data_IF_534609191466
#
_entry.id   IF_534609191466
#
_cell.length_a   1.000
_cell.length_b   1.000
_cell.length_c   1.000
_cell.angle_alpha   90.00
_cell.angle_beta   90.00
_cell.angle_gamma   90.00
#
_symmetry.space_group_name_H-M   'P 1'
#
loop_
_entity.id
_entity.type
_entity.pdbx_description
1 polymer ?
#
# COMPACT_ATOMS: atom_id res chain seq x y z
N UNK A 1 -1.10 1.57 29.46
CA UNK A 1 -0.65 0.19 29.75
C UNK A 1 -0.82 0.18 31.43
N UNK A 2 0.48 0.47 31.82
CA UNK A 2 0.69 0.73 33.19
C UNK A 2 -0.46 1.09 33.86
N UNK A 3 -1.19 2.52 33.71
CA UNK A 3 -2.45 2.73 34.55
C UNK A 3 -3.48 1.95 34.37
N UNK A 4 -3.66 0.41 33.39
CA UNK A 4 -4.46 -0.61 33.13
C UNK A 4 -4.30 -1.45 34.18
N UNK A 5 -2.75 -1.96 34.40
CA UNK A 5 -2.16 -2.92 35.16
C UNK A 5 -2.19 -2.54 36.88
N UNK A 6 -2.09 -0.93 37.04
CA UNK A 6 -1.89 -0.89 38.26
C UNK A 6 -3.74 -0.62 38.87
N UNK A 7 -4.64 -0.28 38.05
CA UNK A 7 -6.02 -0.21 38.11
C UNK A 7 -6.76 -1.38 38.10
N UNK A 8 -6.13 -2.48 37.43
CA UNK A 8 -6.93 -3.95 37.47
C UNK A 8 -5.82 -5.00 38.43
N UNK A 9 -4.95 -4.22 39.36
CA UNK A 9 -4.01 -4.94 40.53
C UNK A 9 -3.14 -6.24 39.88
N UNK A 10 -2.86 -5.94 38.47
CA UNK A 10 -2.12 -7.51 37.69
C UNK A 10 -0.60 -6.85 37.71
N UNK A 11 -0.13 -7.71 37.84
CA UNK A 11 1.21 -7.86 37.79
C UNK A 11 2.02 -8.74 36.25
N UNK A 12 2.12 -8.01 35.17
CA UNK A 12 2.47 -8.63 34.23
C UNK A 12 3.68 -10.08 33.99
N UNK A 13 4.82 -9.26 34.87
CA UNK A 13 5.45 -10.73 34.96
C UNK A 13 4.80 -11.90 36.04
N UNK A 14 3.95 -11.83 36.38
CA UNK A 14 3.53 -13.05 37.29
C UNK A 14 1.90 -13.75 36.76
N UNK A 15 1.25 -12.68 35.82
CA UNK A 15 0.28 -13.38 35.78
C UNK A 15 -0.22 -12.46 34.03
N UNK A 16 -0.27 -13.08 33.26
CA UNK A 16 -1.20 -13.10 31.84
C UNK A 16 -2.42 -12.05 32.14
N UNK A 17 -2.28 -10.91 31.57
CA UNK A 17 -3.46 -10.09 31.13
C UNK A 17 -4.12 -10.90 30.39
N UNK A 18 -5.24 -10.56 30.72
CA UNK A 18 -6.94 -10.97 29.90
C UNK A 18 -6.82 -10.34 28.95
N UNK A 19 -6.81 -10.66 27.67
CA UNK A 19 -7.16 -10.13 26.32
C UNK A 19 -8.68 -9.47 26.73
N UNK A 20 -9.00 -8.32 26.52
CA UNK A 20 -10.06 -7.97 26.23
C UNK A 20 -9.95 -7.48 24.79
N UNK A 21 -11.52 -7.85 24.41
CA UNK A 21 -11.80 -7.55 23.12
C UNK A 21 -12.18 -6.15 23.04
N UNK A 22 -11.56 -4.98 22.41
CA UNK A 22 -12.07 -3.68 22.22
C UNK A 22 -12.17 -3.80 21.27
N UNK A 23 -12.89 -2.43 20.68
CA UNK A 23 -13.78 -1.73 19.52
C UNK A 23 -13.00 -2.31 18.20
N UNK A 24 -13.54 -3.37 17.36
CA UNK A 24 -13.15 -3.97 16.07
C UNK A 24 -12.00 -2.89 15.31
N UNK A 25 -10.85 -2.80 15.51
CA UNK A 25 -10.20 -2.05 14.46
C UNK A 25 -10.05 -3.03 13.43
N UNK A 26 -10.32 -2.43 12.21
CA UNK A 26 -10.80 -3.37 10.86
C UNK A 26 -9.45 -3.61 10.45
N UNK A 27 -8.27 -2.94 10.78
CA UNK A 27 -7.02 -3.13 10.50
C UNK A 27 -5.65 -2.89 11.90
N UNK A 28 -5.10 -3.99 11.95
CA UNK A 28 -4.12 -3.30 12.73
C UNK A 28 -3.03 -3.06 12.75
N UNK A 29 -3.09 -1.88 11.37
CA UNK A 29 -1.68 -0.72 11.73
C UNK A 29 -2.52 0.33 11.02
N UNK A 30 -1.54 1.80 10.90
CA UNK A 30 -2.29 2.74 10.10
C UNK A 30 -2.92 2.39 8.38
N UNK A 31 -1.94 1.89 8.18
CA UNK A 31 -1.95 1.86 6.81
C UNK A 31 -2.97 0.52 6.25
N UNK A 32 -3.24 -0.40 7.54
CA UNK A 32 -3.84 -1.65 7.10
C UNK A 32 -3.24 -2.29 6.34
N UNK A 33 -4.28 -3.17 5.35
CA UNK A 33 -3.69 -4.41 4.28
C UNK A 33 -3.62 -3.33 2.94
N UNK A 34 -3.58 -1.84 3.14
CA UNK A 34 -3.11 -1.06 1.92
C UNK A 34 -1.86 -1.45 1.17
N UNK A 35 -1.96 -1.35 -0.01
CA UNK A 35 -0.32 -1.61 -0.60
C UNK A 35 -0.40 -2.01 -1.51
N UNK A 36 0.88 -2.10 -2.19
CA UNK A 36 0.98 -2.75 -3.64
C UNK A 36 0.61 -4.35 -3.12
N UNK A 37 0.51 -5.14 -5.27
CA UNK A 37 0.03 -6.61 -4.63
C UNK A 37 1.62 -7.20 -4.75
N UNK A 38 1.83 -7.94 -4.14
CA UNK A 38 3.13 -8.64 -4.11
C UNK A 38 3.26 -10.28 -3.72
N UNK A 39 3.91 -10.71 -4.38
CA UNK A 39 4.11 -12.01 -4.14
C UNK A 39 4.16 -12.82 -2.92
N UNK A 40 3.33 -14.19 -2.32
CA UNK A 40 3.56 -14.45 -1.07
C UNK A 40 5.01 -15.63 -1.30
N UNK A 41 5.15 -16.43 -0.09
CA UNK A 41 6.52 -17.47 -0.43
C UNK A 41 5.79 -18.48 -1.59
N UNK A 42 7.03 -19.00 -2.05
CA UNK A 42 7.05 -20.01 -2.85
C UNK A 42 6.86 -21.65 -1.94
N UNK A 43 5.70 -21.46 -0.95
CA UNK A 43 5.47 -23.14 -0.54
C UNK A 43 4.26 -23.74 -0.85
N UNK A 44 4.47 -24.91 -0.52
CA UNK A 44 3.21 -25.66 -1.75
C UNK A 44 1.92 -25.71 -1.15
N UNK A 45 1.49 -25.11 0.11
CA UNK A 45 0.59 -25.07 0.54
C UNK A 45 -0.06 -23.00 0.32
N UNK A 46 0.87 -22.44 0.02
CA UNK A 46 0.87 -20.85 -0.47
C UNK A 46 -0.48 -21.24 -2.12
N UNK A 47 -1.61 -20.79 -2.26
CA UNK A 47 -2.21 -21.10 -3.71
C UNK A 47 -1.84 -19.77 -5.13
N UNK A 48 -1.32 -20.97 -5.88
CA UNK A 48 -0.90 -20.34 -6.98
C UNK A 48 -1.35 -18.81 -7.32
N UNK A 49 -2.35 -18.32 -7.03
CA UNK A 49 -2.98 -16.76 -7.27
C UNK A 49 -2.39 -15.68 -6.43
N UNK A 50 -1.69 -16.28 -5.50
CA UNK A 50 -0.74 -15.33 -4.57
C UNK A 50 0.82 -15.44 -4.76
N UNK A 51 1.13 -16.29 -5.95
CA UNK A 51 2.33 -15.94 -6.58
C UNK A 51 2.74 -15.47 -7.73
N UNK A 52 3.56 -14.79 -7.63
CA UNK A 52 4.05 -13.98 -8.96
C UNK A 52 5.62 -14.17 -9.37
N UNK A 53 5.21 -14.80 -10.46
CA UNK A 53 6.73 -15.75 -11.20
C UNK A 53 7.23 -14.99 -12.06
N UNK A 54 8.87 -15.19 -12.33
CA UNK A 54 9.43 -15.00 -13.26
C UNK A 54 10.73 -15.42 -13.08
N UNK A 55 11.16 -15.89 -14.76
CA UNK A 55 11.43 -17.08 -15.15
C UNK A 55 11.32 -18.61 -14.30
N UNK A 56 9.95 -18.99 -14.07
CA UNK A 56 9.44 -19.90 -13.29
C UNK A 56 9.37 -19.87 -11.27
N UNK A 57 10.46 -19.05 -11.15
CA UNK A 57 11.10 -18.39 -10.12
C UNK A 57 9.74 -17.52 -9.03
N UNK A 58 9.13 -17.85 -7.80
CA UNK A 58 8.66 -16.81 -7.11
C UNK A 58 9.54 -16.17 -5.94
N UNK A 59 9.49 -14.94 -6.01
CA UNK A 59 10.63 -14.42 -5.37
C UNK A 59 9.45 -13.64 -4.29
N UNK A 60 9.53 -13.97 -3.22
CA UNK A 60 8.41 -13.43 -1.81
C UNK A 60 8.36 -12.21 -1.89
N UNK A 61 8.07 -10.96 -1.71
CA UNK A 61 7.51 -9.35 -2.25
C UNK A 61 8.02 -9.23 -3.08
N UNK A 62 7.99 -9.55 -4.23
CA UNK A 62 8.30 -9.20 -5.56
C UNK A 62 6.60 -8.66 -5.99
N UNK A 63 6.26 -7.47 -6.56
CA UNK A 63 5.24 -6.75 -7.19
C UNK A 63 5.06 -7.58 -8.67
N UNK A 64 4.20 -6.95 -9.63
CA UNK A 64 4.09 -7.78 -10.65
C UNK A 64 4.79 -7.01 -11.41
N UNK A 65 5.81 -6.08 -11.21
CA UNK A 65 6.86 -5.50 -12.02
C UNK A 65 7.95 -6.24 -11.82
N UNK A 66 8.75 -6.81 -12.47
CA UNK A 66 10.09 -7.97 -12.41
C UNK A 66 10.61 -6.92 -11.62
N UNK A 67 11.58 -7.36 -10.76
CA UNK A 67 12.54 -7.19 -9.95
C UNK A 67 12.06 -5.57 -9.27
N UNK A 68 11.11 -5.08 -9.08
CA UNK A 68 10.59 -4.19 -8.25
C UNK A 68 9.76 -5.09 -6.78
N UNK A 69 10.43 -4.79 -5.61
CA UNK A 69 9.86 -5.22 -4.33
C UNK A 69 9.37 -4.06 -3.64
N UNK A 70 8.45 -4.60 -2.41
CA UNK A 70 8.10 -3.88 -1.57
C UNK A 70 8.29 -4.13 0.06
N UNK A 71 8.07 -3.57 0.99
CA UNK A 71 8.27 -3.99 2.65
C UNK A 71 7.76 -2.86 3.25
N UNK A 72 7.12 -3.29 4.46
CA UNK A 72 6.55 -2.53 5.61
C UNK A 72 5.21 -2.11 4.75
N UNK A 73 4.55 -0.80 5.21
CA UNK A 73 3.65 0.34 4.35
C UNK A 73 3.30 -0.42 3.15
N UNK A 74 4.04 -0.51 2.33
CA UNK A 74 3.86 -0.75 0.63
C UNK A 74 3.46 -1.93 0.47
N UNK A 75 3.46 -2.76 1.50
CA UNK A 75 2.78 -4.22 1.00
C UNK A 75 1.52 -4.07 1.38
N UNK A 76 0.55 -4.71 0.20
CA UNK A 76 -0.62 -4.91 0.59
C UNK A 76 -1.05 -5.81 1.09
N UNK A 77 -0.24 -7.05 1.75
CA UNK A 77 -0.35 -8.37 1.98
C UNK A 77 -0.20 -8.63 3.73
N UNK A 78 0.47 -7.48 4.11
CA UNK A 78 0.42 -7.49 5.68
C UNK A 78 0.32 -6.86 6.17
N UNK A 79 -0.69 -7.41 7.32
CA UNK A 79 -1.70 -6.72 8.42
C UNK A 79 -1.04 -5.90 9.29
N UNK A 80 0.56 -6.42 9.63
CA UNK A 80 1.01 -5.81 10.80
C UNK A 80 2.40 -5.42 10.39
N UNK A 81 1.94 -3.87 10.40
CA UNK A 81 2.66 -2.62 9.79
C UNK A 81 3.69 -2.47 10.23
N UNK A 82 3.61 -1.51 11.81
CA UNK A 82 4.44 -1.27 13.04
C UNK A 82 5.79 -1.68 12.89
N UNK A 83 6.46 -0.89 13.59
CA UNK A 83 8.27 -0.74 13.79
C UNK A 83 8.32 -2.78 13.51
N UNK A 84 8.10 -3.71 14.16
CA UNK A 84 8.25 -4.79 14.48
C UNK A 84 7.97 -5.78 13.03
N UNK A 85 6.84 -5.52 12.80
CA UNK A 85 5.95 -6.18 11.27
C UNK A 85 7.05 -5.26 9.90
N UNK A 86 7.38 -4.09 9.68
CA UNK A 86 8.12 -3.50 8.78
C UNK A 86 9.15 -3.79 8.79
N UNK A 87 10.42 -4.34 9.95
CA UNK A 87 11.52 -4.67 10.19
C UNK A 87 11.26 -6.19 9.52
N UNK A 88 10.18 -7.02 10.13
CA UNK A 88 10.07 -8.37 9.93
C UNK A 88 10.04 -8.37 8.12
N UNK A 89 8.71 -7.68 7.71
CA UNK A 89 8.97 -7.35 5.74
C UNK A 89 10.17 -6.80 5.81
N UNK A 90 11.12 -5.68 5.78
CA UNK A 90 12.25 -5.55 5.08
C UNK A 90 13.27 -6.66 5.39
N UNK A 91 13.45 -7.43 6.39
CA UNK A 91 14.21 -9.25 6.19
C UNK A 91 13.43 -9.94 5.19
N UNK A 92 12.36 -9.63 5.36
CA UNK A 92 12.00 -10.94 4.53
C UNK A 92 12.15 -10.58 2.88
N UNK A 93 11.92 -9.21 2.56
CA UNK A 93 12.10 -8.45 1.17
C UNK A 93 13.60 -8.74 0.85
N UNK A 94 14.65 -8.35 1.68
CA UNK A 94 16.40 -8.40 1.48
C UNK A 94 16.89 -9.73 0.98
N UNK A 95 16.02 -10.78 1.27
CA UNK A 95 16.62 -12.06 1.16
C UNK A 95 15.97 -12.09 -0.33
N UNK A 96 14.77 -12.14 -0.39
CA UNK A 96 14.17 -12.12 -1.74
C UNK A 96 15.05 -11.45 -3.07
N UNK A 97 15.23 -9.84 -2.37
CA UNK A 97 16.10 -9.77 -3.48
C UNK A 97 17.53 -9.98 -3.57
N UNK A 98 17.91 -10.39 -2.70
CA UNK A 98 19.19 -11.11 -2.93
C UNK A 98 19.20 -12.17 -3.59
N UNK A 99 18.56 -13.57 -3.16
CA UNK A 99 18.16 -14.31 -4.44
C UNK A 99 17.82 -14.12 -5.66
N UNK A 100 16.93 -13.11 -6.07
CA UNK A 100 16.67 -12.57 -7.30
C UNK A 100 17.74 -11.70 -8.11
N UNK A 101 18.89 -11.42 -7.54
CA UNK A 101 20.12 -10.68 -8.18
C UNK A 101 20.78 -11.73 -8.18
N UNK A 102 20.78 -12.69 -7.45
CA UNK A 102 21.99 -14.45 -7.54
C UNK A 102 21.55 -14.95 -8.94
N UNK A 103 20.13 -14.86 -8.75
CA UNK A 103 19.33 -15.48 -9.87
C UNK A 103 19.30 -15.02 -11.32
N UNK A 104 19.42 -13.82 -11.13
CA UNK A 104 19.32 -12.81 -12.40
C UNK A 104 20.30 -11.70 -12.73
N UNK A 105 21.22 -12.42 -12.91
CA UNK A 105 22.86 -11.37 -12.87
C UNK A 105 22.88 -10.94 -14.43
N UNK A 106 22.15 -11.19 -14.96
CA UNK A 106 21.85 -11.14 -16.25
C UNK A 106 20.55 -9.70 -16.72
N UNK A 107 19.79 -9.68 -15.08
CA UNK A 107 19.13 -9.21 -15.34
C UNK A 107 18.80 -7.32 -16.01
N UNK A 108 18.58 -6.55 -17.16
CA UNK A 108 18.52 -5.28 -17.18
C UNK A 108 17.24 -4.67 -16.74
N UNK A 109 16.66 -3.93 -16.41
CA UNK A 109 14.92 -3.40 -16.17
C UNK A 109 15.49 -2.41 -17.49
N UNK A 110 13.96 -2.80 -18.27
CA UNK A 110 13.96 -1.75 -19.50
C UNK A 110 12.66 -1.22 -19.19
N UNK A 111 12.43 0.27 -19.95
CA UNK A 111 11.18 0.94 -19.87
C UNK A 111 10.47 0.77 -20.79
N UNK A 112 8.76 0.72 -21.43
CA UNK A 112 8.42 0.86 -21.97
C UNK A 112 8.05 1.93 -23.17
N UNK A 113 8.72 3.03 -22.61
CA UNK A 113 8.36 4.57 -22.99
C UNK A 113 9.82 5.20 -22.66
N UNK A 114 10.04 6.25 -23.70
CA UNK A 114 11.25 7.13 -23.48
C UNK A 114 11.41 7.51 -22.06
N UNK A 115 12.11 8.59 -21.57
CA UNK A 115 12.12 9.04 -20.42
C UNK A 115 11.78 10.24 -20.48
N UNK A 116 11.67 11.12 -22.01
CA UNK A 116 11.24 12.30 -21.92
C UNK A 116 9.78 11.89 -22.30
N UNK A 117 9.22 11.04 -22.70
CA UNK A 117 7.92 10.27 -22.61
C UNK A 117 7.13 10.40 -21.37
N UNK A 118 8.02 10.07 -20.72
CA UNK A 118 7.39 9.49 -19.10
C UNK A 118 7.74 10.63 -18.83
N UNK A 119 8.73 11.21 -18.31
CA UNK A 119 8.03 12.96 -17.92
C UNK A 119 7.04 13.63 -18.24
N UNK A 120 7.09 13.53 -19.41
CA UNK A 120 6.09 14.25 -20.56
C UNK A 120 4.48 13.88 -19.87
N UNK A 121 4.52 12.40 -19.56
CA UNK A 121 2.93 11.41 -19.07
C UNK A 121 2.64 12.66 -17.62
N UNK A 122 3.91 12.01 -16.63
CA UNK A 122 3.76 13.09 -15.56
C UNK A 122 3.45 14.19 -15.06
N UNK A 123 3.85 15.12 -16.30
CA UNK A 123 4.29 16.60 -16.07
C UNK A 123 2.33 16.82 -16.85
N UNK A 124 1.99 15.89 -17.14
CA UNK A 124 0.96 16.27 -18.10
C UNK A 124 -0.20 17.14 -17.71
N UNK A 125 -0.81 16.81 -15.89
CA UNK A 125 -1.78 17.20 -15.40
C UNK A 125 -1.13 18.43 -15.16
N UNK A 126 0.36 18.52 -14.15
CA UNK A 126 0.79 20.25 -14.68
C UNK A 126 0.47 21.00 -15.07
N UNK A 127 0.87 20.76 -16.37
CA UNK A 127 1.16 21.39 -17.97
C UNK A 127 -0.28 21.74 -17.81
N UNK A 128 -1.53 21.11 -18.00
CA UNK A 128 -2.66 21.25 -18.58
C UNK A 128 -2.94 22.27 -17.23
N UNK A 129 -3.12 22.52 -16.06
CA UNK A 129 -3.41 23.05 -15.07
C UNK A 129 -2.83 24.21 -15.55
N UNK A 130 -1.51 24.42 -15.95
CA UNK A 130 -0.84 26.11 -15.94
C UNK A 130 -1.11 26.56 -17.73
N UNK A 131 -1.94 25.74 -18.39
CA UNK A 131 -2.39 26.12 -19.82
C UNK A 131 -3.74 27.05 -18.96
N UNK A 132 -4.58 26.47 -18.28
CA UNK A 132 -5.82 26.73 -18.40
C UNK A 132 -6.05 27.59 -16.73
N UNK A 133 -4.91 27.95 -16.03
CA UNK A 133 -4.96 28.54 -14.90
C UNK A 133 -5.82 30.52 -14.95
N UNK A 134 -5.41 30.87 -16.25
CA UNK A 134 -6.13 32.33 -16.25
C UNK A 134 -7.83 31.94 -16.47
N UNK A 135 -8.55 31.12 -16.91
CA UNK A 135 -9.52 30.74 -17.41
C UNK A 135 -10.49 30.47 -16.45
N UNK A 136 -11.84 30.77 -16.71
CA UNK A 136 -12.71 30.70 -15.39
C UNK A 136 -12.27 29.25 -14.49
N UNK A 137 -13.12 29.21 -13.45
CA UNK A 137 -13.24 27.89 -12.48
C UNK A 137 -14.28 26.93 -12.75
N UNK A 138 -15.28 27.45 -13.35
CA UNK A 138 -16.61 26.99 -13.77
C UNK A 138 -16.76 25.82 -14.85
N UNK A 139 -17.20 24.49 -14.27
CA UNK A 139 -16.77 23.54 -14.55
C UNK A 139 -17.48 23.44 -16.10
N UNK A 140 -18.31 24.10 -16.42
CA UNK A 140 -19.63 24.00 -17.54
C UNK A 140 -18.73 24.92 -18.53
N UNK A 141 -17.47 25.49 -18.30
CA UNK A 141 -16.81 26.57 -19.01
C UNK A 141 -15.35 26.22 -19.35
N UNK A 142 -15.35 25.56 -18.46
CA UNK A 142 -13.69 25.08 -18.48
C UNK A 142 -13.30 23.59 -17.04
N UNK A 143 -14.04 22.64 -17.94
CA UNK A 143 -13.69 20.92 -17.52
C UNK A 143 -12.20 20.57 -17.02
N UNK A 144 -11.05 21.49 -17.55
CA UNK A 144 -9.80 21.06 -17.51
C UNK A 144 -9.50 21.48 -16.51
N UNK A 145 -9.95 22.89 -16.06
CA UNK A 145 -9.22 23.43 -15.36
C UNK A 145 -10.25 23.01 -13.60
N UNK A 146 -9.81 22.79 -12.41
CA UNK A 146 -9.85 22.29 -11.13
C UNK A 146 -8.81 23.02 -10.42
N UNK A 147 -9.79 24.14 -9.59
CA UNK A 147 -8.54 24.42 -7.99
C UNK A 147 -8.12 23.05 -7.15
N UNK A 148 -7.22 23.20 -6.70
CA UNK A 148 -6.27 22.32 -6.06
C UNK A 148 -7.37 21.86 -4.74
N UNK A 149 -8.02 22.72 -4.06
CA UNK A 149 -8.86 22.40 -3.20
C UNK A 149 -10.23 21.43 -3.73
N UNK A 150 -10.91 21.72 -5.05
CA UNK A 150 -11.36 21.02 -5.67
C UNK A 150 -11.16 20.07 -5.96
N UNK A 151 -9.81 19.59 -6.09
CA UNK A 151 -9.30 18.65 -6.73
C UNK A 151 -9.37 17.75 -4.85
N UNK A 152 -9.02 18.33 -3.76
CA UNK A 152 -8.92 17.68 -2.94
C UNK A 152 -10.37 17.07 -2.28
N UNK A 153 -11.52 17.99 -2.65
CA UNK A 153 -12.65 17.55 -2.22
C UNK A 153 -13.31 16.30 -3.30
N UNK A 154 -12.35 16.03 -4.04
CA UNK A 154 -13.29 15.28 -5.27
C UNK A 154 -12.41 13.75 -4.42
N UNK A 155 -11.39 13.78 -4.31
CA UNK A 155 -10.24 12.98 -3.90
C UNK A 155 -10.88 12.33 -2.28
N UNK A 156 -11.08 13.04 -1.58
CA UNK A 156 -12.04 13.13 -0.46
C UNK A 156 -13.49 11.91 -0.90
N UNK A 157 -13.80 12.74 -1.25
CA UNK A 157 -15.45 11.95 -1.62
C UNK A 157 -14.98 10.72 -2.48
N UNK A 158 -14.53 10.71 -3.50
CA UNK A 158 -13.97 9.30 -4.41
C UNK A 158 -13.75 8.19 -3.21
N UNK A 159 -13.17 8.75 -2.25
CA UNK A 159 -12.40 7.73 -1.22
C UNK A 159 -12.98 7.50 -0.27
N UNK A 160 -13.90 8.30 0.28
CA UNK A 160 -15.67 7.88 1.26
C UNK A 160 -16.49 7.11 0.06
N UNK A 161 -16.85 7.02 -1.01
CA UNK A 161 -17.77 6.54 -1.81
C UNK A 161 -17.27 4.98 -2.06
N UNK A 162 -15.74 5.07 -2.54
CA UNK A 162 -15.22 3.70 -2.86
C UNK A 162 -14.51 3.18 -2.18
N UNK A 163 -13.97 4.15 -0.78
CA UNK A 163 -12.84 3.65 -0.40
C UNK A 163 -13.43 2.38 0.47
N UNK A 164 -12.50 2.16 1.28
CA UNK A 164 -13.02 1.14 2.67
C UNK A 164 -13.60 1.75 3.63
N UNK A 165 -15.30 1.93 3.85
CA UNK A 165 -15.66 3.06 4.65
C UNK A 165 -14.88 3.37 5.84
N UNK A 166 -15.31 4.54 6.56
CA UNK A 166 -15.30 5.08 7.76
C UNK A 166 -15.15 4.06 8.98
N UNK A 167 -14.91 4.43 10.16
CA UNK A 167 -14.45 3.50 11.34
C UNK A 167 -16.01 2.93 11.41
N UNK A 168 -17.02 3.42 10.90
CA UNK A 168 -18.24 3.01 11.35
C UNK A 168 -19.48 1.73 10.75
N UNK A 169 -18.21 0.23 10.31
CA UNK A 169 -18.97 -0.10 9.46
C UNK A 169 -19.53 -0.53 8.13
N UNK A 170 -19.67 0.95 7.46
CA UNK A 170 -20.22 0.93 5.98
C UNK A 170 -19.20 0.22 5.15
N UNK A 171 -19.18 -1.10 4.62
CA UNK A 171 -18.30 -1.57 3.66
C UNK A 171 -19.18 -1.07 2.69
N UNK A 172 -18.74 0.18 1.91
CA UNK A 172 -18.85 0.68 0.48
C UNK A 172 -18.43 -0.48 -0.03
N UNK A 173 -19.27 -1.83 -0.53
CA UNK A 173 -19.17 -2.78 -1.54
C UNK A 173 -18.70 -2.22 -2.99
N UNK A 174 -17.42 -2.18 -3.14
CA UNK A 174 -17.35 -1.77 -4.41
C UNK A 174 -17.74 -3.00 -5.54
N UNK A 175 -18.88 -2.33 -6.10
CA UNK A 175 -19.41 -2.97 -7.17
C UNK A 175 -18.87 -2.80 -8.41
#
# INVERSE_FOLDING_TARGET
QANLWCGTNTEPDKKTSEIMPTEPYLLGSHSGCCGLWTSGPDYDWVPEAYKIRYKDKVYNRMTTVNGLFTAGDGVGASGHKFSSGSHAEGRITAKAMARFVRDNADFTPTLSQSNEELVDLIYKPVRTFLEHCDYTTAIDINPNYLKPEGMMYRLMKATHEYGAGTATFYQTTSK
#
